data_IF_717139895026
#
_entry.id   IF_717139895026
#
_cell.length_a   1.000
_cell.length_b   1.000
_cell.length_c   1.000
_cell.angle_alpha   90.00
_cell.angle_beta   90.00
_cell.angle_gamma   90.00
#
_symmetry.space_group_name_H-M   'P 1'
#
loop_
_entity.id
_entity.type
_entity.pdbx_description
1 polymer ?
#
# COMPACT_ATOMS: atom_id res chain seq x y z
N UNK A 1 7.11 -8.59 -17.08
CA UNK A 1 6.50 -7.37 -16.73
C UNK A 1 7.31 -6.36 -16.90
N UNK A 2 7.21 -4.83 -17.33
CA UNK A 2 7.75 -4.46 -17.47
C UNK A 2 7.69 -2.74 -15.93
N UNK A 3 9.24 -2.53 -15.66
CA UNK A 3 9.24 -1.77 -14.63
C UNK A 3 7.85 -0.73 -14.17
N UNK A 4 7.14 -0.95 -13.53
CA UNK A 4 6.30 -0.23 -13.25
C UNK A 4 6.51 1.55 -12.63
N UNK A 5 6.34 2.47 -13.09
CA UNK A 5 6.41 3.58 -12.91
C UNK A 5 5.86 4.48 -12.07
N UNK A 6 5.70 4.63 -11.03
CA UNK A 6 5.03 5.26 -9.87
C UNK A 6 4.63 6.23 -10.51
N UNK A 7 3.48 7.41 -10.31
CA UNK A 7 3.24 8.81 -10.47
C UNK A 7 3.76 9.42 -9.76
N UNK A 8 4.10 10.32 -10.04
CA UNK A 8 4.94 11.70 -9.17
C UNK A 8 4.51 11.92 -7.60
N UNK A 9 3.29 11.77 -7.67
CA UNK A 9 2.72 12.25 -6.47
C UNK A 9 3.35 10.58 -5.03
N UNK A 10 2.51 10.11 -5.66
CA UNK A 10 2.68 8.73 -5.39
C UNK A 10 3.42 8.23 -4.64
N UNK A 11 4.82 8.60 -5.88
CA UNK A 11 6.21 8.27 -5.07
C UNK A 11 6.74 9.01 -4.52
N UNK A 12 6.47 10.35 -4.33
CA UNK A 12 6.84 10.85 -3.13
C UNK A 12 5.99 10.93 -1.86
N UNK A 13 5.08 10.21 -2.01
CA UNK A 13 4.22 10.17 -0.53
C UNK A 13 5.21 8.85 -0.28
N UNK A 14 5.14 8.12 -0.75
CA UNK A 14 6.12 6.74 -0.70
C UNK A 14 7.23 7.00 -0.33
N UNK A 15 8.36 7.70 -0.52
CA UNK A 15 9.55 8.44 -0.19
C UNK A 15 9.49 9.18 1.05
N UNK A 16 8.47 10.03 0.93
CA UNK A 16 8.40 10.92 2.65
C UNK A 16 7.84 10.22 3.61
N UNK A 17 6.73 9.25 3.74
CA UNK A 17 5.96 8.32 4.21
C UNK A 17 7.63 7.35 5.05
N UNK A 18 8.56 7.12 4.39
CA UNK A 18 9.45 6.27 4.51
C UNK A 18 10.29 6.86 5.44
N UNK A 19 10.84 8.23 4.86
CA UNK A 19 11.81 9.41 5.38
C UNK A 19 11.54 9.46 6.97
N UNK A 20 9.99 9.89 6.93
CA UNK A 20 9.61 10.36 8.44
C UNK A 20 9.68 8.52 9.59
N UNK A 21 9.25 7.64 9.08
CA UNK A 21 9.30 6.47 9.54
C UNK A 21 11.23 6.38 10.00
N UNK A 22 11.98 6.57 9.49
CA UNK A 22 12.98 6.31 9.50
C UNK A 22 13.62 7.12 10.73
N UNK A 23 13.16 8.65 10.35
CA UNK A 23 13.53 9.37 11.51
C UNK A 23 13.12 9.05 12.54
N UNK A 24 12.32 8.44 13.27
CA UNK A 24 11.34 8.77 14.78
C UNK A 24 12.06 6.64 14.91
N UNK A 25 12.47 6.30 14.43
CA UNK A 25 12.90 4.70 14.83
C UNK A 25 14.42 4.67 15.16
N UNK A 26 14.65 3.97 16.07
CA UNK A 26 16.19 3.32 16.10
C UNK A 26 16.93 3.21 15.22
N UNK A 27 18.24 3.93 15.05
CA UNK A 27 19.09 3.43 13.50
C UNK A 27 20.35 2.19 14.54
N UNK A 28 21.03 1.66 13.14
CA UNK A 28 21.65 0.41 13.86
C UNK A 28 21.99 -0.58 12.85
N UNK A 29 23.05 -1.46 12.81
CA UNK A 29 23.51 -2.48 12.19
C UNK A 29 23.69 -3.43 12.76
N UNK A 30 24.90 -4.49 12.12
CA UNK A 30 24.87 -5.78 12.52
C UNK A 30 26.33 -6.42 12.33
N UNK A 31 27.21 -6.17 13.47
CA UNK A 31 28.40 -6.77 13.47
C UNK A 31 28.58 -7.70 13.97
N UNK A 32 29.71 -9.03 13.48
CA UNK A 32 30.79 -9.58 14.07
C UNK A 32 31.79 -9.14 15.17
N UNK A 33 31.96 -9.53 16.19
CA UNK A 33 32.99 -9.29 17.03
C UNK A 33 33.23 -10.51 17.99
N UNK A 34 34.79 -10.85 17.81
CA UNK A 34 34.99 -12.31 18.37
C UNK A 34 34.01 -13.68 18.36
N UNK A 35 33.67 -13.40 16.46
CA UNK A 35 32.86 -14.67 16.32
C UNK A 35 31.57 -14.36 16.96
N UNK A 36 30.66 -13.49 17.29
CA UNK A 36 29.23 -13.50 17.79
C UNK A 36 29.17 -12.15 17.47
N UNK A 37 27.80 -12.82 17.48
CA UNK A 37 26.70 -11.82 16.11
C UNK A 37 26.28 -10.56 17.66
N UNK A 38 26.68 -8.94 16.94
CA UNK A 38 26.01 -8.20 17.75
C UNK A 38 24.80 -7.03 16.93
N UNK A 39 24.41 -6.32 18.19
CA UNK A 39 23.75 -5.26 17.26
C UNK A 39 24.28 -4.17 17.25
N UNK A 40 24.31 -3.15 16.67
CA UNK A 40 25.31 -1.97 17.29
C UNK A 40 23.99 -0.66 17.09
N UNK A 41 23.98 0.61 18.00
CA UNK A 41 23.21 1.10 17.87
C UNK A 41 23.49 2.38 17.80
N UNK A 42 23.58 3.12 16.42
CA UNK A 42 23.88 4.80 16.06
C UNK A 42 22.70 5.62 16.93
N UNK A 43 21.70 5.85 17.17
CA UNK A 43 20.66 6.55 17.14
C UNK A 43 19.49 5.84 18.05
N UNK A 44 18.77 6.63 19.03
CA UNK A 44 18.18 6.01 19.35
C UNK A 44 17.05 7.43 19.96
N UNK A 45 15.53 7.69 19.33
CA UNK A 45 15.15 8.75 19.86
C UNK A 45 14.97 9.15 20.96
N UNK A 46 14.55 7.59 21.77
CA UNK A 46 13.84 7.26 23.38
C UNK A 46 14.80 7.26 24.37
N UNK A 47 16.15 7.06 23.36
CA UNK A 47 17.55 7.15 24.16
C UNK A 47 18.49 7.66 23.61
N UNK A 48 18.92 9.10 23.98
CA UNK A 48 19.70 10.41 23.24
C UNK A 48 21.37 10.12 23.79
N UNK A 49 21.86 9.15 24.92
CA UNK A 49 22.68 8.55 25.07
C UNK A 49 23.23 7.64 24.06
N UNK A 50 22.61 7.03 23.07
CA UNK A 50 23.21 6.59 21.96
C UNK A 50 23.01 7.42 20.96
N UNK A 51 24.11 7.56 20.20
CA UNK A 51 24.59 8.43 18.93
C UNK A 51 25.54 8.34 18.46
N UNK A 52 25.96 8.60 17.05
CA UNK A 52 26.96 8.10 15.78
C UNK A 52 28.60 8.20 17.20
N UNK A 53 28.55 9.13 17.82
CA UNK A 53 29.89 9.38 18.45
C UNK A 53 29.97 8.45 19.75
N UNK A 54 28.86 7.78 20.39
CA UNK A 54 28.76 7.17 21.35
C UNK A 54 27.73 5.60 21.01
N UNK A 55 28.01 5.05 20.35
CA UNK A 55 27.26 3.97 19.73
C UNK A 55 26.63 2.52 21.01
N UNK A 56 25.85 1.79 21.08
CA UNK A 56 25.52 1.35 21.98
C UNK A 56 25.80 -0.17 21.05
N UNK A 57 26.60 -0.99 21.54
CA UNK A 57 27.13 -2.31 21.10
C UNK A 57 26.49 -3.38 22.30
N UNK A 58 25.41 -4.34 21.82
CA UNK A 58 24.83 -5.34 22.45
C UNK A 58 24.60 -6.78 21.67
N UNK A 59 24.99 -7.89 22.84
CA UNK A 59 24.89 -9.09 22.48
C UNK A 59 23.79 -9.48 21.67
N UNK A 60 23.26 -10.01 20.71
CA UNK A 60 21.99 -10.38 20.29
C UNK A 60 21.37 -11.81 21.08
N UNK A 61 22.21 -12.20 21.73
CA UNK A 61 21.74 -13.58 23.05
C UNK A 61 20.87 -13.06 24.42
N UNK A 62 21.26 -11.52 24.23
CA UNK A 62 20.85 -11.16 25.15
C UNK A 62 19.45 -10.26 25.29
N UNK A 63 18.10 -10.40 26.22
CA UNK A 63 17.01 -10.05 26.22
C UNK A 63 16.87 -8.50 25.65
N UNK A 64 18.16 -7.41 25.87
CA UNK A 64 17.78 -6.21 25.25
C UNK A 64 18.17 -6.56 23.75
N UNK A 65 19.55 -7.42 23.49
CA UNK A 65 19.70 -7.38 22.26
C UNK A 65 18.71 -8.00 21.69
N UNK A 66 18.27 -8.85 21.81
CA UNK A 66 17.04 -9.66 20.67
C UNK A 66 15.74 -8.32 20.60
N UNK A 67 15.25 -7.44 21.75
CA UNK A 67 14.20 -6.29 21.33
C UNK A 67 14.81 -5.68 21.08
N UNK A 68 16.21 -5.02 20.21
CA UNK A 68 16.56 -4.43 19.75
C UNK A 68 16.96 -4.68 17.97
N UNK A 69 17.46 -6.17 18.29
CA UNK A 69 17.11 -7.06 17.17
C UNK A 69 16.03 -6.93 16.22
N UNK A 70 14.94 -6.70 16.37
CA UNK A 70 13.70 -6.75 16.00
C UNK A 70 13.40 -5.29 15.25
N UNK A 71 13.81 -4.09 16.23
CA UNK A 71 13.51 -2.90 16.12
C UNK A 71 14.57 -2.75 14.82
N UNK A 72 16.01 -3.21 15.02
CA UNK A 72 16.68 -3.15 13.48
C UNK A 72 16.25 -3.68 12.44
N UNK A 73 16.00 -4.50 12.51
CA UNK A 73 15.66 -5.71 11.21
C UNK A 73 14.50 -4.65 10.65
N UNK A 74 13.48 -3.91 11.28
CA UNK A 74 12.50 -3.04 10.95
C UNK A 74 13.51 -1.92 10.25
N UNK A 75 13.77 -1.20 11.07
CA UNK A 75 15.10 -0.04 10.25
C UNK A 75 15.51 -0.05 9.14
N UNK A 76 16.22 -1.54 9.08
CA UNK A 76 17.11 -2.03 7.50
C UNK A 76 16.05 -2.28 6.76
N UNK A 77 15.00 -3.02 6.87
CA UNK A 77 13.66 -2.95 6.12
C UNK A 77 13.06 -1.88 4.98
N UNK A 78 12.67 -0.45 6.10
CA UNK A 78 12.49 0.41 5.90
C UNK A 78 13.25 1.19 4.74
N UNK A 79 14.54 0.92 5.62
CA UNK A 79 16.24 1.71 5.19
C UNK A 79 16.44 1.30 3.69
N UNK A 80 16.01 -0.04 3.02
CA UNK A 80 16.08 -0.58 2.25
C UNK A 80 15.43 0.09 0.92
N UNK A 81 13.91 -0.30 1.41
CA UNK A 81 12.70 0.25 0.62
C UNK A 81 12.55 1.21 0.27
N UNK A 82 13.64 2.82 1.12
CA UNK A 82 13.44 4.10 1.09
C UNK A 82 14.81 3.96 -0.06
N UNK A 83 15.69 3.61 0.40
CA UNK A 83 17.04 3.67 -0.96
C UNK A 83 16.80 2.83 -2.42
N UNK A 84 15.89 2.14 -2.76
CA UNK A 84 15.04 1.68 -3.57
C UNK A 84 14.37 2.62 -4.69
N UNK A 85 13.33 2.99 -3.75
CA UNK A 85 12.50 4.22 -3.86
C UNK A 85 12.99 5.41 -5.30
N UNK A 86 14.33 5.42 -4.03
CA UNK A 86 14.90 7.28 -3.68
C UNK A 86 15.91 6.98 -5.79
N UNK A 87 16.17 5.59 -5.54
CA UNK A 87 16.80 5.35 -6.87
C UNK A 87 16.34 4.97 -7.70
N UNK A 88 14.93 4.32 -8.07
CA UNK A 88 13.59 4.51 -9.17
C UNK A 88 13.57 6.14 -9.47
N UNK A 89 13.74 6.99 -8.44
CA UNK A 89 12.81 8.47 -8.04
C UNK A 89 14.17 9.15 -9.13
N UNK A 90 15.50 9.25 -8.98
CA UNK A 90 16.33 9.48 -9.75
C UNK A 90 16.61 8.86 -10.74
N UNK A 91 16.11 7.98 -11.54
CA UNK A 91 15.82 7.59 -12.30
C UNK A 91 14.98 7.94 -13.73
N UNK A 92 14.08 8.36 -13.05
CA UNK A 92 12.62 8.89 -13.51
C UNK A 92 12.43 10.42 -13.62
N UNK A 93 12.84 10.97 -12.55
CA UNK A 93 12.16 12.37 -11.97
C UNK A 93 13.92 12.99 -11.95
N UNK A 94 14.13 14.45 -12.67
CA UNK A 94 15.09 15.38 -13.06
C UNK A 94 15.30 16.02 -11.65
N UNK A 95 14.06 16.62 -10.58
CA UNK A 95 14.08 17.03 -9.71
C UNK A 95 14.30 16.30 -8.76
N UNK A 96 14.98 16.95 -7.25
CA UNK A 96 14.81 16.44 -5.61
C UNK A 96 13.16 16.29 -5.60
N UNK A 97 13.20 14.75 -4.70
CA UNK A 97 11.55 14.49 -4.53
C UNK A 97 11.05 15.77 -3.89
N UNK A 98 9.81 16.17 -3.80
CA UNK A 98 9.44 17.28 -3.15
C UNK A 98 9.09 16.88 -1.54
N UNK A 99 8.76 17.60 -0.32
CA UNK A 99 8.55 17.26 0.72
C UNK A 99 6.51 16.96 0.93
N UNK A 100 6.16 15.80 1.65
CA UNK A 100 5.09 15.62 1.63
C UNK A 100 4.42 16.03 3.13
N UNK A 101 3.43 16.77 3.27
CA UNK A 101 3.04 17.42 4.61
C UNK A 101 1.64 16.50 5.24
N UNK A 102 2.12 15.80 5.95
CA UNK A 102 1.23 14.90 6.69
C UNK A 102 0.74 15.39 8.16
N UNK A 103 -0.57 14.89 8.01
CA UNK A 103 -1.20 13.71 7.48
C UNK A 103 -2.55 14.74 6.44
N UNK A 104 -1.94 13.71 5.18
CA UNK A 104 -3.12 14.17 4.13
C UNK A 104 -4.56 14.09 4.13
N UNK A 105 -5.05 15.33 4.96
CA UNK A 105 -6.60 15.50 4.74
C UNK A 105 -7.50 15.63 3.72
N UNK A 106 -8.31 14.47 3.86
CA UNK A 106 -9.48 14.29 2.70
C UNK A 106 -10.34 15.36 3.42
N UNK A 107 -11.42 16.07 2.22
CA UNK A 107 -12.29 16.64 1.89
C UNK A 107 -13.23 16.35 2.53
N UNK A 108 -13.78 15.14 2.37
CA UNK A 108 -14.57 14.57 2.00
C UNK A 108 -14.86 13.06 2.10
N UNK A 109 -15.31 12.49 3.14
CA UNK A 109 -14.92 10.97 3.74
C UNK A 109 -16.42 10.36 4.27
N UNK A 110 -17.45 10.51 3.69
CA UNK A 110 -18.32 9.69 4.91
C UNK A 110 -18.57 8.34 5.52
N UNK A 111 -17.24 7.99 4.58
CA UNK A 111 -17.47 6.22 5.05
C UNK A 111 -16.45 5.87 6.02
N UNK A 112 -15.21 6.91 6.42
CA UNK A 112 -14.04 6.85 6.89
C UNK A 112 -13.38 5.63 6.16
N UNK A 113 -12.99 5.59 5.17
CA UNK A 113 -12.57 4.68 4.58
C UNK A 113 -11.03 4.53 4.70
N UNK A 114 -10.29 3.99 5.52
CA UNK A 114 -8.76 4.64 6.56
C UNK A 114 -8.12 3.58 6.93
N UNK A 115 -7.04 3.64 7.56
CA UNK A 115 -5.99 2.84 7.92
C UNK A 115 -7.04 1.69 9.21
N UNK A 116 -7.91 2.49 9.76
CA UNK A 116 -8.80 2.15 10.98
C UNK A 116 -10.03 1.08 10.30
N UNK A 117 -10.40 1.38 9.23
CA UNK A 117 -11.07 0.91 8.46
C UNK A 117 -10.46 -0.40 8.82
N UNK A 118 -9.93 -0.46 7.07
CA UNK A 118 -9.11 -1.73 6.78
C UNK A 118 -8.59 -2.50 7.89
N UNK A 119 -8.26 -2.20 9.03
CA UNK A 119 -7.43 -2.93 9.95
C UNK A 119 -8.57 -3.63 10.63
N UNK A 120 -9.87 -3.50 10.88
CA UNK A 120 -11.02 -3.80 11.09
C UNK A 120 -11.59 -4.86 10.46
N UNK A 121 -11.64 -4.68 9.00
CA UNK A 121 -11.84 -5.69 8.27
C UNK A 121 -11.81 -7.08 8.00
N UNK A 122 -11.93 -8.40 8.38
CA UNK A 122 -11.38 -9.54 8.07
C UNK A 122 -12.43 -10.33 6.89
N UNK A 123 -11.38 -11.30 6.49
CA UNK A 123 -11.53 -11.92 5.62
C UNK A 123 -12.89 -12.82 5.65
N UNK A 124 -14.06 -12.95 4.20
CA UNK A 124 -15.06 -13.49 4.38
C UNK A 124 -14.60 -14.99 4.31
N UNK A 125 -14.88 -15.72 5.16
CA UNK A 125 -14.92 -16.90 5.40
C UNK A 125 -16.29 -17.85 4.51
N UNK A 126 -16.89 -17.29 4.36
CA UNK A 126 -18.30 -18.07 3.95
C UNK A 126 -18.79 -17.70 2.27
N UNK A 127 -17.86 -17.10 1.63
CA UNK A 127 -17.86 -16.91 0.32
C UNK A 127 -17.91 -18.51 -0.59
N UNK A 128 -18.35 -18.29 -2.05
CA UNK A 128 -18.31 -19.68 -2.61
C UNK A 128 -16.69 -19.57 -3.08
N UNK A 129 -16.48 -20.81 -2.77
CA UNK A 129 -15.13 -21.19 -3.06
C UNK A 129 -15.51 -22.28 -4.90
N UNK A 130 -14.49 -22.10 -5.76
CA UNK A 130 -14.65 -22.62 -6.88
C UNK A 130 -14.39 -24.20 -6.62
N UNK A 131 -14.87 -24.89 -7.21
CA UNK A 131 -14.29 -26.53 -7.39
C UNK A 131 -12.52 -26.93 -7.71
N UNK A 132 -12.25 -25.56 -8.46
CA UNK A 132 -10.53 -25.54 -8.97
C UNK A 132 -10.24 -24.10 -8.46
N UNK A 133 -10.15 -24.04 -7.15
CA UNK A 133 -9.33 -22.19 -6.77
C UNK A 133 -7.62 -22.24 -7.24
N UNK A 134 -7.56 -20.81 -7.91
CA UNK A 134 -6.24 -20.73 -7.56
C UNK A 134 -5.71 -21.05 -6.47
N UNK A 135 -4.55 -21.65 -6.23
CA UNK A 135 -3.90 -21.50 -5.11
C UNK A 135 -2.41 -20.67 -5.37
N UNK A 136 -1.95 -19.92 -4.01
CA UNK A 136 -1.26 -18.46 -4.93
C UNK A 136 -0.86 -18.12 -3.06
N UNK A 137 0.80 -17.63 -2.95
CA UNK A 137 1.40 -16.89 -2.21
C UNK A 137 0.01 -15.95 -1.65
N UNK A 138 -0.66 -15.89 -1.94
CA UNK A 138 -1.77 -15.52 -0.96
C UNK A 138 -3.21 -15.82 -0.78
N UNK A 139 -2.92 -17.29 -0.82
CA UNK A 139 -4.14 -18.01 -0.06
C UNK A 139 -4.76 -18.55 -1.62
N UNK A 140 -6.14 -19.34 -1.03
CA UNK A 140 -7.36 -19.67 -2.35
C UNK A 140 -7.75 -18.59 -2.84
N UNK A 141 -7.57 -18.19 -3.79
CA UNK A 141 -8.41 -17.12 -5.24
C UNK A 141 -9.15 -17.69 -5.62
N UNK A 142 -10.16 -17.16 -6.19
CA UNK A 142 -11.16 -17.75 -6.88
C UNK A 142 -10.76 -17.88 -8.57
N UNK A 143 -9.96 -17.03 -9.17
CA UNK A 143 -9.69 -16.83 -10.35
C UNK A 143 -8.38 -17.02 -10.51
N UNK A 144 -7.67 -17.11 -11.47
CA UNK A 144 -6.58 -16.37 -12.08
C UNK A 144 -5.93 -15.12 -12.39
N UNK A 145 -7.33 -14.11 -12.83
CA UNK A 145 -7.22 -13.00 -12.81
C UNK A 145 -6.86 -11.97 -11.32
N UNK A 146 -7.51 -12.51 -10.29
CA UNK A 146 -7.62 -12.19 -9.34
C UNK A 146 -5.82 -12.46 -8.69
N UNK A 147 -5.10 -13.63 -8.96
CA UNK A 147 -3.99 -13.87 -8.46
C UNK A 147 -2.88 -12.92 -8.72
N UNK A 148 -3.40 -12.69 -10.44
CA UNK A 148 -2.53 -11.48 -11.00
C UNK A 148 -2.85 -10.17 -10.24
N UNK A 149 -4.05 -9.79 -10.15
CA UNK A 149 -4.22 -8.99 -9.64
C UNK A 149 -3.65 -8.50 -7.66
N UNK A 150 -3.20 -9.77 -7.56
CA UNK A 150 -2.86 -9.64 -6.02
C UNK A 150 -1.23 -10.10 -6.34
N UNK A 151 -0.66 -10.21 -7.51
CA UNK A 151 0.60 -10.74 -7.44
C UNK A 151 1.12 -8.65 -8.02
N UNK A 152 0.12 -8.23 -8.25
CA UNK A 152 0.81 -6.85 -8.70
C UNK A 152 0.57 -5.36 -7.52
N UNK A 153 -0.21 -6.02 -6.59
CA UNK A 153 -0.64 -5.36 -5.75
C UNK A 153 0.67 -5.31 -4.57
N UNK A 154 1.08 -6.51 -4.41
CA UNK A 154 2.35 -6.65 -3.68
C UNK A 154 3.41 -6.26 -4.37
N UNK A 155 3.59 -5.98 -5.52
CA UNK A 155 4.61 -5.16 -5.92
C UNK A 155 4.66 -3.98 -5.87
N UNK A 156 3.38 -3.43 -6.12
CA UNK A 156 3.18 -1.87 -5.41
C UNK A 156 3.32 -1.51 -4.40
N UNK A 157 3.79 -2.61 -3.38
CA UNK A 157 3.88 -2.43 -2.33
C UNK A 157 2.72 -1.46 -1.40
N UNK A 158 1.53 -2.01 -2.06
CA UNK A 158 0.17 -1.85 -1.66
C UNK A 158 -0.81 -3.19 -0.96
N UNK A 159 -0.55 -2.76 0.65
CA UNK A 159 -1.58 -3.94 1.52
C UNK A 159 -2.98 -4.18 1.22
N UNK A 160 -3.55 -5.66 1.14
CA UNK A 160 -4.85 -5.95 0.80
C UNK A 160 -5.25 -6.89 0.99
N UNK A 161 -6.71 -6.75 1.48
CA UNK A 161 -7.67 -7.93 2.05
C UNK A 161 -8.61 -8.49 0.92
N UNK A 162 -9.00 -10.05 0.76
CA UNK A 162 -9.34 -10.72 -0.39
C UNK A 162 -10.94 -10.96 0.68
N UNK A 163 -11.96 -10.66 -0.89
CA UNK A 163 -13.14 -10.81 0.00
C UNK A 163 -13.70 -10.33 1.23
N UNK A 164 -13.50 -9.04 1.70
CA UNK A 164 -14.36 -8.54 2.49
C UNK A 164 -15.57 -8.12 2.54
N UNK A 165 -16.45 -8.23 3.34
CA UNK A 165 -18.17 -8.09 3.05
C UNK A 165 -18.07 -6.71 3.70
N UNK A 166 -19.15 -6.42 2.78
CA UNK A 166 -19.97 -5.25 2.81
C UNK A 166 -21.36 -5.63 2.59
N UNK A 167 -22.35 -4.55 3.67
CA UNK A 167 -23.47 -4.68 3.41
C UNK A 167 -24.11 -3.19 2.70
N UNK A 168 -24.75 -3.44 1.67
CA UNK A 168 -25.28 -2.21 0.60
C UNK A 168 -26.86 -2.26 0.67
N UNK A 169 -27.19 -1.05 1.63
CA UNK A 169 -28.43 -0.68 2.04
C UNK A 169 -29.59 -0.70 0.59
N UNK A 170 -29.10 0.17 -0.24
CA UNK A 170 -29.77 0.17 -1.28
C UNK A 170 -30.21 -0.41 -2.33
N UNK A 171 -29.88 -1.88 -2.08
CA UNK A 171 -30.01 -2.74 -2.94
C UNK A 171 -30.42 -4.29 -1.78
N UNK A 172 -29.79 -4.01 -0.35
CA UNK A 172 -30.52 -5.10 0.52
C UNK A 172 -29.59 -6.52 0.70
N UNK A 173 -28.34 -6.25 0.35
CA UNK A 173 -27.47 -7.36 0.19
C UNK A 173 -26.21 -7.32 0.98
N UNK A 174 -25.65 -8.37 1.20
CA UNK A 174 -24.27 -8.28 1.34
C UNK A 174 -23.29 -9.02 0.04
N UNK A 175 -22.62 -8.12 -0.61
CA UNK A 175 -21.17 -8.48 -1.38
C UNK A 175 -20.27 -8.18 -0.64
N UNK A 176 -18.93 -9.15 -1.63
CA UNK A 176 -17.47 -9.30 -1.43
C UNK A 176 -17.29 -9.00 -2.48
N UNK A 177 -16.34 -7.42 -2.01
CA UNK A 177 -15.76 -6.97 -3.13
C UNK A 177 -14.04 -8.17 -3.36
N UNK A 178 -13.75 -8.26 -4.41
CA UNK A 178 -12.57 -8.91 -4.97
C UNK A 178 -11.85 -8.69 -3.92
N UNK A 179 -11.44 -7.23 -3.44
CA UNK A 179 -10.16 -6.91 -2.70
C UNK A 179 -10.60 -5.28 -1.54
N UNK A 180 -10.16 -5.31 -0.68
CA UNK A 180 -10.27 -4.42 0.23
C UNK A 180 -8.68 -3.71 0.25
N UNK A 181 -8.05 -2.70 -0.08
CA UNK A 181 -6.85 -2.30 -0.73
C UNK A 181 -6.10 -0.92 0.14
N UNK A 182 -5.67 -1.07 0.82
CA UNK A 182 -4.78 0.02 1.74
C UNK A 182 -3.78 0.78 1.30
N UNK A 183 -3.95 2.37 1.19
CA UNK A 183 -3.21 2.99 0.70
C UNK A 183 -2.33 3.98 1.76
N UNK A 184 -1.93 3.18 2.58
CA UNK A 184 -1.56 3.18 3.91
C UNK A 184 -1.04 4.66 4.84
N UNK A 185 -0.03 4.93 3.72
CA UNK A 185 0.46 6.23 3.60
C UNK A 185 0.00 7.97 4.12
N UNK A 186 -1.26 7.18 3.12
CA UNK A 186 -2.44 8.56 3.35
C UNK A 186 -3.74 7.98 3.87
N UNK A 187 -3.63 7.17 4.83
CA UNK A 187 -4.70 6.74 5.82
C UNK A 187 -5.83 6.59 5.14
N UNK A 188 -5.89 5.96 3.81
CA UNK A 188 -6.68 5.56 3.27
C UNK A 188 -7.20 4.00 2.58
N UNK A 189 -8.14 3.31 2.46
CA UNK A 189 -7.82 2.45 1.49
C UNK A 189 -9.78 2.42 0.65
N UNK A 190 -9.86 1.34 -0.16
CA UNK A 190 -10.96 1.77 -1.10
C UNK A 190 -10.99 0.04 -1.56
N UNK A 191 -11.95 -0.48 -1.70
CA UNK A 191 -12.44 -1.84 -2.48
C UNK A 191 -12.09 -1.35 -3.78
N UNK A 192 -12.06 -2.78 -4.05
CA UNK A 192 -11.19 -2.61 -5.80
C UNK A 192 -12.28 -4.52 -6.76
N UNK A 193 -12.77 -3.87 -7.48
CA UNK A 193 -13.65 -5.14 -8.33
C UNK A 193 -12.89 -5.37 -9.60
N UNK A 194 -12.64 -6.62 -9.98
CA UNK A 194 -12.58 -7.08 -11.24
C UNK A 194 -13.67 -7.45 -12.00
N UNK A 195 -13.84 -6.15 -13.21
CA UNK A 195 -15.06 -6.75 -13.81
C UNK A 195 -14.81 -7.43 -15.12
N UNK A 196 -14.65 -9.03 -14.87
CA UNK A 196 -14.79 -9.76 -15.77
C UNK A 196 -16.35 -10.10 -16.55
N UNK A 197 -16.25 -10.58 -17.67
CA UNK A 197 -17.56 -11.38 -18.77
C UNK A 197 -18.73 -10.39 -18.26
N UNK A 198 -17.92 -8.92 -19.12
CA UNK A 198 -19.04 -7.75 -19.62
C UNK A 198 -19.80 -7.97 -20.48
N UNK A 199 -19.83 -9.07 -20.82
CA UNK A 199 -20.48 -9.57 -22.06
C UNK A 199 -22.09 -10.39 -21.73
N UNK A 200 -21.92 -10.75 -20.54
CA UNK A 200 -23.48 -11.63 -20.47
C UNK A 200 -24.29 -10.55 -19.56
N UNK A 201 -25.09 -10.77 -20.07
CA UNK A 201 -26.26 -9.77 -19.60
C UNK A 201 -26.57 -10.09 -17.73
N UNK A 202 -26.67 -11.63 -17.19
CA UNK A 202 -27.18 -11.17 -16.07
C UNK A 202 -25.29 -11.18 -15.17
N UNK A 203 -24.53 -10.74 -15.75
CA UNK A 203 -23.39 -10.56 -14.62
C UNK A 203 -23.34 -8.34 -15.18
N UNK A 204 -23.56 -8.02 -16.05
CA UNK A 204 -23.94 -6.36 -15.94
C UNK A 204 -24.76 -6.22 -15.62
N UNK A 205 -26.41 -7.45 -15.45
CA UNK A 205 -27.23 -6.52 -14.45
C UNK A 205 -26.75 -6.32 -12.64
N UNK A 206 -25.62 -7.45 -12.10
CA UNK A 206 -25.56 -7.97 -11.09
C UNK A 206 -24.39 -6.81 -10.85
N UNK A 207 -23.38 -6.34 -11.69
CA UNK A 207 -22.20 -5.23 -11.73
C UNK A 207 -22.77 -4.02 -11.61
N UNK A 208 -24.25 -3.73 -12.15
CA UNK A 208 -25.24 -2.71 -12.06
C UNK A 208 -25.50 -2.17 -10.96
N UNK A 209 -26.12 -3.35 -10.43
CA UNK A 209 -26.61 -3.49 -9.29
C UNK A 209 -25.83 -3.09 -7.88
N UNK A 210 -24.35 -3.55 -7.86
CA UNK A 210 -23.26 -2.90 -6.92
C UNK A 210 -22.76 -2.02 -7.48
N UNK A 211 -22.85 -1.29 -8.57
CA UNK A 211 -22.54 0.15 -8.80
C UNK A 211 -23.25 1.30 -8.24
N UNK A 212 -24.85 0.71 -8.41
CA UNK A 212 -25.51 2.23 -7.73
C UNK A 212 -26.01 1.61 -6.29
N UNK A 213 -25.41 0.41 -5.57
CA UNK A 213 -25.44 -0.01 -4.06
C UNK A 213 -24.56 1.19 -3.29
N UNK A 214 -22.87 0.74 -3.89
CA UNK A 214 -21.76 1.41 -3.59
C UNK A 214 -22.46 3.42 -3.75
N UNK A 215 -22.60 3.83 -5.11
CA UNK A 215 -22.96 5.31 -5.52
C UNK A 215 -23.92 6.01 -3.95
N UNK A 216 -25.00 4.78 -3.73
CA UNK A 216 -26.33 5.43 -2.97
C UNK A 216 -25.40 5.26 -1.38
N UNK A 217 -24.78 4.81 -0.87
CA UNK A 217 -23.49 4.55 -0.07
C UNK A 217 -22.96 5.92 -0.04
N UNK A 218 -22.22 6.40 -0.85
CA UNK A 218 -21.49 7.81 -1.05
C UNK A 218 -20.18 7.23 -1.36
N UNK A 219 -20.11 5.85 -1.55
CA UNK A 219 -18.70 5.39 -2.65
C UNK A 219 -18.46 5.94 -3.90
N UNK A 220 -17.52 6.88 -3.67
CA UNK A 220 -16.94 7.28 -5.12
C UNK A 220 -16.01 6.30 -5.94
N UNK A 221 -16.69 5.80 -7.49
CA UNK A 221 -15.71 5.26 -8.37
C UNK A 221 -14.19 5.98 -8.35
N UNK A 222 -13.06 5.11 -8.46
CA UNK A 222 -11.88 5.76 -8.77
C UNK A 222 -11.15 6.51 -7.07
N UNK A 223 -12.20 6.21 -6.06
CA UNK A 223 -11.74 6.84 -5.18
C UNK A 223 -11.83 5.50 -4.06
N UNK A 224 -13.26 5.55 -3.12
CA UNK A 224 -13.60 4.93 -2.57
C UNK A 224 -13.96 3.14 -3.29
N UNK A 225 -14.27 3.40 -4.33
CA UNK A 225 -13.99 2.01 -5.29
C UNK A 225 -13.44 1.86 -6.13
N UNK A 226 -12.79 1.15 -6.80
CA UNK A 226 -11.95 0.92 -8.33
C UNK A 226 -12.72 -0.18 -8.92
N UNK A 227 -12.72 0.24 -9.97
CA UNK A 227 -13.20 -0.83 -10.97
C UNK A 227 -11.81 -1.17 -12.13
N UNK A 228 -11.99 -2.33 -12.13
CA UNK A 228 -11.09 -3.28 -13.03
C UNK A 228 -11.81 -3.53 -14.19
N UNK A 229 -12.13 -2.78 -15.43
CA UNK A 229 -13.01 -4.06 -16.47
C UNK A 229 -11.92 -4.51 -17.59
N UNK A 230 -12.33 -5.54 -17.27
CA UNK A 230 -11.50 -6.72 -18.40
C UNK A 230 -12.28 -6.78 -19.88
N UNK A 231 -11.72 -6.21 -20.72
CA UNK A 231 -12.14 -6.23 -22.47
C UNK A 231 -11.98 -7.32 -23.27
N UNK A 232 -10.46 -8.15 -22.75
CA UNK A 232 -10.47 -9.79 -23.05
C UNK A 232 -10.24 -10.53 -21.78
N UNK A 233 -10.99 -11.74 -22.37
CA UNK A 233 -11.02 -12.27 -21.16
C UNK A 233 -10.28 -13.59 -21.17
N UNK A 234 -9.36 -13.62 -21.56
CA UNK A 234 -8.27 -14.44 -21.92
C UNK A 234 -7.18 -13.48 -21.65
N UNK A 235 -7.00 -12.79 -21.56
CA UNK A 235 -5.22 -11.59 -21.20
C UNK A 235 -5.93 -10.70 -20.26
N UNK A 236 -5.48 -10.71 -19.24
CA UNK A 236 -5.46 -9.82 -18.17
C UNK A 236 -3.92 -8.84 -18.48
N UNK A 237 -4.70 -7.80 -18.60
CA UNK A 237 -3.32 -6.37 -18.76
C UNK A 237 -2.92 -6.02 -17.33
N UNK A 238 -1.95 -6.43 -16.92
CA UNK A 238 -1.10 -5.78 -15.96
C UNK A 238 -0.51 -4.28 -15.96
N UNK A 239 -0.32 -3.82 -16.65
CA UNK A 239 -0.18 -2.59 -16.91
C UNK A 239 -1.36 -1.52 -16.48
N UNK A 240 -2.59 -1.99 -17.45
CA UNK A 240 -3.64 -1.35 -16.85
C UNK A 240 -4.11 -1.64 -15.81
N UNK A 241 -4.11 -3.00 -14.94
CA UNK A 241 -4.82 -2.72 -13.75
C UNK A 241 -3.27 -1.84 -12.70
N UNK A 242 -2.65 -2.02 -12.66
CA UNK A 242 -1.56 -0.82 -12.38
C UNK A 242 -1.67 0.36 -12.11
N UNK A 243 -2.08 0.71 -13.76
CA UNK A 243 -2.38 2.29 -13.85
C UNK A 243 -3.72 2.53 -13.09
N UNK A 244 -5.13 1.93 -12.89
CA UNK A 244 -6.22 2.00 -12.27
C UNK A 244 -5.57 2.36 -10.77
N UNK A 245 -5.34 1.17 -10.02
CA UNK A 245 -4.86 1.49 -9.09
C UNK A 245 -4.12 3.22 -8.58
N UNK A 246 -3.28 3.05 -9.48
CA UNK A 246 -2.06 3.82 -8.88
C UNK A 246 -2.80 5.72 -9.50
N UNK A 247 -3.73 5.88 -10.69
CA UNK A 247 -4.16 6.76 -10.45
C UNK A 247 -5.65 6.90 -9.50
N UNK A 248 -6.21 6.05 -8.63
CA UNK A 248 -7.09 6.40 -7.64
C UNK A 248 -6.38 6.53 -6.53
N UNK A 249 -4.66 5.71 -6.12
CA UNK A 249 -4.03 6.53 -5.30
C UNK A 249 -3.83 8.04 -5.59
N UNK A 250 -3.33 8.60 -7.12
CA UNK A 250 -2.21 9.53 -6.93
C UNK A 250 -3.95 10.65 -6.82
N UNK A 251 -5.09 10.66 -7.67
CA UNK A 251 -6.35 11.55 -7.88
C UNK A 251 -6.31 11.88 -5.96
N UNK A 252 -6.01 10.86 -4.87
CA UNK A 252 -6.23 10.73 -3.27
C UNK A 252 -5.64 12.03 -3.07
N UNK A 253 -3.99 12.70 -3.78
CA UNK A 253 -3.19 13.53 -3.25
C UNK A 253 -3.50 14.76 -3.92
N UNK A 254 -3.19 15.72 -3.00
CA UNK A 254 -3.90 17.19 -3.44
C UNK A 254 -2.42 17.49 -3.33
N UNK A 255 -2.28 18.64 -4.23
CA UNK A 255 -0.94 19.45 -4.79
C UNK A 255 -0.69 19.84 -3.85
N UNK A 256 -1.51 20.26 -3.23
CA UNK A 256 -1.72 21.37 -1.85
C UNK A 256 -0.07 20.31 -0.55
N UNK A 257 -0.41 18.84 -0.82
CA UNK A 257 0.32 18.20 0.08
C UNK A 257 1.80 18.13 0.04
N UNK A 258 2.38 18.60 -1.75
CA UNK A 258 3.38 18.71 -1.92
C UNK A 258 4.37 19.68 -2.14
N UNK A 259 5.54 19.76 -1.18
CA UNK A 259 6.05 20.94 -1.08
C UNK A 259 7.66 20.77 -1.62
N UNK A 260 7.65 21.58 -2.82
CA UNK A 260 8.22 21.88 -3.53
C UNK A 260 9.45 22.64 -3.10
N UNK A 261 11.01 22.23 -2.99
CA UNK A 261 12.07 23.61 -2.71
C UNK A 261 12.03 23.79 -3.89
N UNK A 262 11.23 25.51 -3.97
CA UNK A 262 11.92 26.18 -4.94
C UNK A 262 13.36 26.84 -4.84
N UNK A 263 14.26 26.22 -5.64
CA UNK A 263 15.62 26.90 -5.89
C UNK A 263 15.36 28.11 -6.67
N UNK A 264 15.22 29.16 -5.88
CA UNK A 264 14.92 30.25 -6.56
C UNK A 264 16.63 30.23 -7.90
N UNK A 265 16.26 30.14 -9.04
CA UNK A 265 17.06 30.28 -10.31
C UNK A 265 17.67 31.96 -10.13
N UNK A 266 18.73 32.09 -9.57
CA UNK A 266 19.54 32.93 -9.20
C UNK A 266 19.79 33.00 -10.90
N UNK A 267 19.50 33.95 -11.43
CA UNK A 267 19.82 34.99 -12.62
C UNK A 267 20.89 35.13 -13.01
#
# INVERSE_FOLDING_TARGET
>A
MNEIILPMKVHAVKLEYRRQLLEKMPHGYYRVINGRKNVVITYDPNNPKYNKQHPRTLFVSTNLGRKYCEIINNYLKIKSEYDQLLQKWNKHYKSSPPKVKFPIKQFYDPNKMNNEYFNKQVYCTGSYVPDNPTVSDHGSLKSKNEQFGADILKQLDIPFKYETSIYLDAIEETINPDYLINFYEIDRCSYLEILGMSDKMKYSFTTTNKLYGFSKQKYRPGREVIYIVLYDKQNFDEDYFASEVLSAFNNMIPDSALIWDIKESVS
#
